data_IF_425777443732
#
_entry.id   IF_425777443732
#
_cell.length_a   1.000
_cell.length_b   1.000
_cell.length_c   1.000
_cell.angle_alpha   90.00
_cell.angle_beta   90.00
_cell.angle_gamma   90.00
#
_symmetry.space_group_name_H-M   'P 1'
#
loop_
_entity.id
_entity.type
_entity.pdbx_description
1 polymer ?
#
# COMPACT_ATOMS: atom_id res chain seq x y z
N UNK A 1 15.42 -0.82 4.53
CA UNK A 1 14.01 -0.68 5.32
C UNK A 1 13.21 0.38 5.69
N UNK A 2 11.78 -0.31 5.46
CA UNK A 2 10.90 0.87 5.31
C UNK A 2 10.32 1.42 6.55
N UNK A 3 10.51 2.75 7.22
CA UNK A 3 10.30 3.36 8.23
C UNK A 3 9.33 3.37 8.82
N UNK A 4 7.89 3.08 8.10
CA UNK A 4 6.33 3.55 8.19
C UNK A 4 5.82 2.53 7.11
N UNK A 5 4.60 1.48 7.43
CA UNK A 5 4.21 0.56 6.55
C UNK A 5 2.24 0.71 7.05
N UNK A 6 1.68 1.60 6.07
CA UNK A 6 0.48 1.10 6.20
C UNK A 6 -0.24 0.77 5.32
N UNK A 7 -1.04 -0.82 5.83
CA UNK A 7 -1.81 -1.74 5.19
C UNK A 7 -3.54 -1.52 5.50
N UNK A 8 -4.18 -1.32 4.09
CA UNK A 8 -5.79 -1.06 3.69
C UNK A 8 -5.98 -2.06 3.44
N UNK A 9 -6.98 -3.06 3.79
CA UNK A 9 -7.33 -4.15 3.83
C UNK A 9 -8.41 -4.47 4.82
N UNK A 10 -10.34 -5.07 4.36
CA UNK A 10 -10.69 -5.00 4.88
C UNK A 10 -10.99 -6.42 5.44
N UNK A 11 -10.05 -7.54 5.22
CA UNK A 11 -9.83 -9.02 5.62
C UNK A 11 -8.54 -8.79 7.23
N UNK A 12 -9.35 -9.34 8.19
CA UNK A 12 -8.34 -9.60 9.21
C UNK A 12 -7.37 -10.59 9.27
N UNK A 13 -7.58 -11.75 8.51
CA UNK A 13 -6.69 -12.79 8.18
C UNK A 13 -5.27 -12.33 7.55
N UNK A 14 -5.69 -11.67 6.74
CA UNK A 14 -4.58 -10.92 6.04
C UNK A 14 -3.94 -10.03 6.36
N UNK A 15 -4.84 -9.92 7.40
CA UNK A 15 -3.58 -8.75 8.15
C UNK A 15 -2.69 -9.25 9.11
N UNK A 16 -3.05 -10.54 9.54
CA UNK A 16 -2.43 -11.22 10.57
C UNK A 16 -1.18 -11.72 9.35
N UNK A 17 -1.47 -12.62 8.43
CA UNK A 17 -0.31 -12.74 7.53
C UNK A 17 0.65 -11.57 6.88
N UNK A 18 0.04 -10.55 6.30
CA UNK A 18 0.94 -9.50 6.06
C UNK A 18 1.35 -9.08 6.85
N UNK A 19 1.49 -9.00 8.46
CA UNK A 19 2.06 -8.39 10.22
C UNK A 19 3.43 -9.70 10.29
N UNK A 20 2.86 -10.90 9.86
CA UNK A 20 3.70 -11.79 9.65
C UNK A 20 5.24 -11.87 8.85
N UNK A 21 4.25 -11.61 7.79
CA UNK A 21 5.54 -11.63 6.94
C UNK A 21 6.90 -10.48 6.93
N UNK A 22 5.95 -9.27 6.99
CA UNK A 22 6.79 -8.19 7.71
C UNK A 22 7.61 -8.09 9.08
N UNK A 23 7.28 -9.13 9.99
CA UNK A 23 8.16 -9.52 10.85
C UNK A 23 9.19 -10.10 10.45
N UNK A 24 9.01 -11.33 9.81
CA UNK A 24 10.04 -12.22 9.23
C UNK A 24 10.86 -11.95 8.34
N UNK A 25 10.80 -10.93 7.80
CA UNK A 25 11.90 -10.18 6.32
C UNK A 25 12.70 -8.72 7.07
N UNK A 26 12.14 -8.58 8.04
CA UNK A 26 12.61 -7.73 8.71
C UNK A 26 12.26 -6.31 8.32
N UNK A 27 11.17 -5.90 7.63
CA UNK A 27 10.95 -5.12 6.12
C UNK A 27 10.74 -3.98 6.79
N UNK A 28 10.45 -3.76 8.31
CA UNK A 28 9.34 -2.10 8.54
C UNK A 28 9.68 -2.11 10.14
N UNK A 29 9.70 -0.58 10.13
CA UNK A 29 9.79 -0.55 11.65
C UNK A 29 8.59 -0.29 12.75
N UNK A 30 7.82 -0.08 11.48
CA UNK A 30 5.98 0.35 12.08
C UNK A 30 5.21 -0.01 11.13
N UNK A 31 4.31 -0.79 11.71
CA UNK A 31 3.25 -1.18 10.90
C UNK A 31 1.73 -0.90 11.33
N UNK A 32 1.29 -0.47 10.62
CA UNK A 32 0.06 -0.07 10.79
C UNK A 32 -1.08 -0.99 9.55
N UNK A 33 -2.15 -1.40 10.17
CA UNK A 33 -2.92 -2.20 9.03
C UNK A 33 -4.90 -1.34 9.77
N UNK A 34 -5.80 -0.68 8.96
CA UNK A 34 -6.46 -0.59 8.80
C UNK A 34 -7.88 -1.04 8.25
N UNK A 35 -9.17 -1.28 8.13
CA UNK A 35 -9.79 -1.85 7.94
C UNK A 35 -11.04 -1.62 6.75
N UNK A 36 -10.64 0.12 6.27
CA UNK A 36 -11.64 1.16 5.38
C UNK A 36 -10.61 1.74 4.93
N UNK A 37 -11.23 2.47 4.16
CA UNK A 37 -10.46 3.14 3.04
C UNK A 37 -10.85 4.66 3.81
N UNK A 38 -11.95 5.13 4.36
CA UNK A 38 -12.74 5.77 4.90
C UNK A 38 -11.64 6.35 6.22
N UNK A 39 -10.94 5.43 7.09
CA UNK A 39 -10.20 5.69 7.91
C UNK A 39 -8.79 6.00 7.46
N UNK A 40 -8.66 5.39 6.10
CA UNK A 40 -7.67 5.95 5.92
C UNK A 40 -6.81 7.36 5.20
N UNK A 41 -8.33 7.76 4.46
CA UNK A 41 -8.46 8.66 4.02
C UNK A 41 -8.36 10.21 5.33
N UNK A 42 -9.12 9.60 6.25
CA UNK A 42 -9.10 10.63 7.77
C UNK A 42 -7.49 10.57 8.71
N UNK A 43 -7.20 9.14 8.04
CA UNK A 43 -5.49 9.00 8.60
C UNK A 43 -4.82 10.01 7.83
N UNK A 44 -4.33 10.07 6.84
CA UNK A 44 -3.75 10.93 5.63
C UNK A 44 -3.67 12.69 5.89
N UNK A 45 -5.45 12.88 6.01
CA UNK A 45 -5.40 14.26 6.48
C UNK A 45 -4.91 14.71 7.81
N UNK A 46 -4.80 13.95 8.86
CA UNK A 46 -4.74 14.42 9.98
C UNK A 46 -3.00 14.10 10.21
N UNK A 47 -2.60 13.43 9.15
CA UNK A 47 -0.49 13.60 9.42
C UNK A 47 -0.50 14.58 8.47
N UNK A 48 -0.93 15.16 7.44
CA UNK A 48 -0.46 16.10 6.51
C UNK A 48 -1.05 17.59 7.38
N UNK A 49 -2.13 17.72 7.86
CA UNK A 49 -2.44 18.74 8.50
C UNK A 49 -1.43 19.02 9.75
N UNK A 50 -1.14 18.16 10.68
CA UNK A 50 -0.06 18.76 11.76
C UNK A 50 0.85 19.20 11.11
N UNK A 51 1.77 18.03 10.67
CA UNK A 51 2.87 18.59 10.12
C UNK A 51 3.07 17.65 10.87
N UNK A 52 3.11 16.87 11.49
CA UNK A 52 3.70 16.05 12.07
C UNK A 52 4.27 14.75 11.43
N UNK A 53 5.94 14.54 10.99
CA UNK A 53 5.81 13.58 10.54
C UNK A 53 6.42 12.14 10.83
N UNK A 54 6.48 11.89 12.40
CA UNK A 54 6.52 10.86 12.80
C UNK A 54 5.79 9.67 12.67
N UNK A 55 4.71 9.98 12.16
CA UNK A 55 3.90 8.56 12.10
C UNK A 55 3.41 8.30 10.94
N UNK A 56 3.80 9.28 9.64
CA UNK A 56 3.04 9.98 8.53
C UNK A 56 3.64 7.91 7.63
N UNK A 57 3.28 7.61 7.11
CA UNK A 57 3.41 6.16 6.25
C UNK A 57 4.11 6.60 5.27
N UNK A 58 5.29 5.91 5.10
CA UNK A 58 6.68 5.81 3.93
C UNK A 58 5.95 5.19 2.63
N UNK A 59 5.14 3.90 3.47
CA UNK A 59 5.11 2.72 1.87
C UNK A 59 3.75 2.61 2.25
N UNK A 60 2.14 2.98 1.50
CA UNK A 60 1.15 1.95 1.68
C UNK A 60 0.67 0.98 0.80
N UNK A 61 0.37 -0.09 1.13
CA UNK A 61 -0.73 -1.09 0.56
C UNK A 61 -2.21 -1.48 0.52
N UNK A 62 -2.61 -1.30 -0.87
CA UNK A 62 -3.86 -1.01 -0.38
C UNK A 62 -4.97 -2.03 -1.39
N UNK A 63 -5.94 -3.05 -0.81
CA UNK A 63 -6.36 -3.93 -1.36
C UNK A 63 -7.47 -3.16 -2.59
N UNK A 64 -7.91 -3.46 -3.23
CA UNK A 64 -8.06 -3.13 -4.53
C UNK A 64 -9.99 -3.41 -3.92
N UNK A 65 -10.34 -4.56 -3.30
CA UNK A 65 -11.74 -4.37 -2.86
C UNK A 65 -11.80 -4.24 -1.17
N UNK A 66 -12.83 -3.05 -1.35
CA UNK A 66 -12.52 -2.44 0.59
C UNK A 66 -14.04 -2.60 0.57
N UNK A 67 -14.25 -3.49 1.51
CA UNK A 67 -16.12 -3.81 1.62
C UNK A 67 -16.38 -3.12 2.79
N UNK A 68 -17.77 -2.22 2.31
CA UNK A 68 -18.08 -1.15 3.42
C UNK A 68 -17.15 -0.13 3.52
N UNK A 69 -16.38 0.50 2.86
CA UNK A 69 -16.01 2.00 2.44
C UNK A 69 -16.91 2.76 1.73
N UNK A 70 -16.42 4.01 1.97
CA UNK A 70 -17.18 4.91 0.41
C UNK A 70 -16.81 4.75 -0.77
N UNK A 71 -15.46 4.57 -1.12
CA UNK A 71 -14.46 4.25 -1.89
C UNK A 71 -13.84 2.88 -1.65
N UNK A 72 -13.29 2.65 -3.61
CA UNK A 72 -12.90 1.00 -3.32
C UNK A 72 -11.29 1.60 -3.27
N UNK A 73 -10.50 0.62 -3.25
CA UNK A 73 -9.03 0.47 -3.59
C UNK A 73 -8.13 1.86 -4.69
N UNK A 74 -9.11 1.75 -5.74
CA UNK A 74 -8.12 2.62 -6.78
C UNK A 74 -8.70 4.06 -6.08
N UNK A 75 -9.56 4.30 -6.14
CA UNK A 75 -10.31 5.42 -5.46
C UNK A 75 -9.40 6.39 -4.73
N UNK A 76 -8.85 5.26 -3.47
CA UNK A 76 -8.12 5.96 -2.16
C UNK A 76 -6.97 5.94 -3.23
N UNK A 77 -6.37 5.40 -3.37
CA UNK A 77 -4.79 5.40 -4.48
C UNK A 77 -5.00 6.70 -5.36
N UNK A 78 -5.78 7.01 -5.88
CA UNK A 78 -6.14 8.64 -6.56
C UNK A 78 -6.63 9.28 -5.46
N UNK A 79 -6.85 9.63 -4.67
CA UNK A 79 -7.03 10.67 -3.32
C UNK A 79 -5.42 10.79 -3.23
N UNK A 80 -4.92 9.30 -2.69
CA UNK A 80 -3.55 9.76 -1.96
C UNK A 80 -2.67 10.22 -2.86
N UNK A 81 -2.47 10.26 -4.52
CA UNK A 81 -2.12 10.49 -5.45
C UNK A 81 -2.16 11.93 -5.66
N UNK A 82 -3.24 12.34 -5.98
CA UNK A 82 -3.84 13.69 -5.83
C UNK A 82 -2.86 15.03 -4.67
N UNK A 83 -3.79 14.03 -3.38
CA UNK A 83 -3.11 15.16 -2.18
C UNK A 83 -1.72 15.25 -1.88
N UNK A 84 -1.04 14.14 -1.68
CA UNK A 84 0.27 13.27 -1.20
C UNK A 84 1.11 13.21 -2.09
N UNK A 85 1.09 12.73 -3.53
CA UNK A 85 1.86 11.59 -4.39
C UNK A 85 2.77 11.72 -3.81
N UNK A 86 3.81 12.94 -3.92
CA UNK A 86 5.33 12.92 -4.09
C UNK A 86 5.95 12.59 -2.22
N UNK A 87 4.87 12.05 -1.62
CA UNK A 87 5.26 12.06 0.13
C UNK A 87 5.04 10.17 0.22
N UNK A 88 4.52 10.03 -0.53
CA UNK A 88 4.18 8.44 -0.54
C UNK A 88 4.88 7.55 -1.49
N UNK A 89 4.91 6.40 -0.74
CA UNK A 89 5.29 4.62 -2.28
C UNK A 89 3.73 4.26 -2.03
N UNK A 90 3.04 4.23 -3.12
CA UNK A 90 1.79 3.34 -2.81
C UNK A 90 1.25 2.67 -3.72
N UNK A 91 0.57 0.96 -3.62
CA UNK A 91 0.28 0.58 -4.14
C UNK A 91 -0.44 -0.80 -4.15
N UNK A 92 -1.32 -1.45 -4.87
CA UNK A 92 -2.33 -2.40 -4.91
C UNK A 92 -1.57 -4.07 -4.28
N UNK A 93 -2.52 -4.33 -3.45
CA UNK A 93 -1.74 -5.55 -3.05
C UNK A 93 -3.70 -6.33 -3.16
N UNK A 94 -3.37 -6.97 -4.03
CA UNK A 94 -5.02 -8.28 -4.22
C UNK A 94 -4.62 -9.41 -4.40
N UNK A 95 -5.55 -10.41 -4.73
CA UNK A 95 -5.66 -11.27 -5.56
C UNK A 95 -6.19 -11.31 -6.42
N UNK A 96 -6.59 -10.68 -7.24
CA UNK A 96 -6.97 -10.59 -8.79
C UNK A 96 -5.13 -9.83 -9.42
N UNK A 97 -5.36 -10.74 -10.64
CA UNK A 97 -4.37 -10.57 -11.58
C UNK A 97 -4.74 -9.68 -13.07
N UNK A 98 -5.90 -9.27 -13.01
CA UNK A 98 -7.12 -8.60 -13.75
C UNK A 98 -5.59 -7.00 -15.11
N UNK A 99 -5.60 -7.17 -16.34
CA UNK A 99 -4.86 -6.08 -16.69
C UNK A 99 -5.42 -4.90 -16.81
N UNK A 100 -7.03 -5.01 -17.08
CA UNK A 100 -7.89 -4.03 -17.04
C UNK A 100 -7.85 -3.38 -15.80
N UNK A 101 -7.83 -3.82 -14.22
CA UNK A 101 -7.79 -3.15 -12.93
C UNK A 101 -7.02 -2.73 -13.00
N UNK A 102 -5.25 -3.56 -13.48
CA UNK A 102 -3.78 -3.14 -13.20
C UNK A 102 -4.38 -1.87 -13.95
N UNK A 103 -4.31 -1.52 -15.22
CA UNK A 103 -4.43 -0.45 -16.13
C UNK A 103 -5.02 0.74 -15.27
N UNK A 104 -6.30 1.01 -14.68
CA UNK A 104 -6.52 1.50 -13.97
C UNK A 104 -5.65 2.17 -12.65
N UNK A 105 -5.62 1.11 -11.82
CA UNK A 105 -4.14 1.31 -11.13
C UNK A 105 -3.26 2.45 -11.62
N UNK A 106 -2.59 2.15 -12.55
CA UNK A 106 -1.60 3.03 -12.91
C UNK A 106 -1.85 4.63 -12.74
N UNK A 107 -3.12 4.40 -13.75
CA UNK A 107 -3.94 5.99 -13.97
C UNK A 107 -4.02 6.30 -13.16
N UNK A 108 -4.21 5.93 -11.90
CA UNK A 108 -4.80 6.46 -10.67
C UNK A 108 -3.21 6.50 -9.58
N UNK A 109 -1.91 6.61 -10.24
CA UNK A 109 -1.09 6.50 -9.39
C UNK A 109 -0.14 5.51 -8.88
N UNK A 110 -1.09 4.50 -8.72
CA UNK A 110 -0.08 3.27 -8.35
C UNK A 110 1.29 2.78 -8.87
N UNK A 111 1.94 2.53 -8.22
CA UNK A 111 3.56 2.33 -8.41
C UNK A 111 3.49 0.78 -8.40
N UNK A 112 2.91 0.19 -7.78
CA UNK A 112 3.12 -1.44 -7.41
C UNK A 112 1.84 -2.32 -7.84
N UNK A 113 2.13 -3.48 -8.40
CA UNK A 113 1.21 -4.17 -7.33
C UNK A 113 1.42 -6.13 -7.10
N UNK A 114 1.14 -6.19 -5.85
CA UNK A 114 1.47 -7.33 -5.50
C UNK A 114 0.61 -8.48 -5.35
N UNK A 115 0.39 -10.15 -5.59
CA UNK A 115 -0.70 -10.47 -5.74
C UNK A 115 -0.65 -11.28 -4.23
N UNK A 116 -1.93 -11.15 -3.86
CA UNK A 116 -1.99 -11.77 -2.40
C UNK A 116 -2.43 -13.46 -2.44
N UNK A 117 -1.51 -13.59 -1.34
CA UNK A 117 -1.41 -15.24 -1.35
C UNK A 117 -0.77 -15.72 0.05
N UNK A 118 -1.31 -16.82 0.47
CA UNK A 118 -1.05 -17.15 1.45
C UNK A 118 0.68 -17.08 2.27
N UNK A 119 1.66 -17.47 1.17
CA UNK A 119 3.13 -17.51 0.93
C UNK A 119 3.08 -15.98 0.41
N UNK A 120 3.37 -14.58 1.09
CA UNK A 120 3.44 -13.72 0.25
C UNK A 120 4.94 -13.33 0.81
N UNK A 121 5.90 -13.90 1.44
CA UNK A 121 6.80 -13.54 1.85
C UNK A 121 7.68 -13.01 0.77
N UNK A 122 8.12 -14.05 -0.35
CA UNK A 122 8.64 -13.95 -1.69
C UNK A 122 8.32 -12.78 -2.29
N UNK A 123 7.34 -12.71 -2.21
CA UNK A 123 7.14 -11.44 -3.10
C UNK A 123 7.12 -10.02 -2.27
N UNK A 124 6.96 -9.53 -1.01
CA UNK A 124 7.68 -8.78 -0.32
C UNK A 124 9.19 -8.42 -0.26
N UNK A 125 9.77 -9.69 -0.40
CA UNK A 125 11.08 -9.57 -0.43
C UNK A 125 11.55 -9.36 -1.95
N UNK A 126 11.17 -9.37 -3.14
CA UNK A 126 11.67 -9.17 -4.06
C UNK A 126 11.41 -7.48 -3.81
N UNK A 127 9.94 -6.67 -3.51
CA UNK A 127 9.05 -5.58 -3.39
C UNK A 127 10.21 -4.87 -2.27
N UNK A 128 10.90 -5.19 -1.59
CA UNK A 128 11.48 -4.26 -0.38
C UNK A 128 13.40 -4.30 -1.64
N UNK A 129 13.52 -5.06 -2.08
CA UNK A 129 15.19 -4.80 -2.91
C UNK A 129 14.80 -3.94 -4.17
N UNK A 130 13.81 -3.77 -4.83
CA UNK A 130 13.00 -2.69 -5.60
C UNK A 130 12.59 -1.58 -4.82
N UNK A 131 12.45 -1.41 -3.11
CA UNK A 131 12.05 -0.06 -2.84
C UNK A 131 12.37 0.98 -3.66
N UNK A 132 14.09 1.34 -3.47
CA UNK A 132 14.68 2.81 -3.42
C UNK A 132 14.33 2.85 -4.72
N UNK A 133 13.93 2.80 -6.10
CA UNK A 133 13.53 2.88 -6.74
C UNK A 133 12.32 3.37 -6.91
N UNK A 134 10.87 2.82 -6.42
CA UNK A 134 9.90 3.27 -6.42
C UNK A 134 10.09 4.75 -5.64
N UNK A 135 10.81 4.99 -4.44
CA UNK A 135 10.71 6.00 -3.53
C UNK A 135 11.28 7.24 -4.13
N UNK A 136 12.64 6.64 -5.01
CA UNK A 136 13.58 7.74 -5.83
C UNK A 136 12.33 8.16 -7.21
N UNK A 137 11.08 7.55 -7.54
CA UNK A 137 10.66 7.52 -9.36
C UNK A 137 10.98 6.87 -10.05
N UNK A 138 11.99 6.09 -10.15
CA UNK A 138 13.18 5.78 -10.99
C UNK A 138 12.40 4.50 -11.87
N UNK A 139 11.57 3.50 -10.71
CA UNK A 139 11.00 2.34 -11.48
C UNK A 139 9.57 2.43 -12.15
N UNK A 140 9.47 1.56 -13.23
CA UNK A 140 8.17 1.70 -13.90
C UNK A 140 6.90 0.57 -12.85
N UNK A 141 5.68 0.81 -13.03
CA UNK A 141 5.33 0.21 -12.35
C UNK A 141 5.33 -1.51 -12.52
N UNK A 142 5.18 -2.19 -11.53
CA UNK A 142 5.82 -3.58 -11.89
C UNK A 142 4.21 -4.95 -10.84
N UNK A 143 4.53 -5.83 -11.08
CA UNK A 143 3.52 -6.88 -10.74
C UNK A 143 4.10 -8.10 -10.20
N UNK A 144 3.77 -7.95 -8.95
CA UNK A 144 4.80 -9.26 -8.13
C UNK A 144 3.50 -10.83 -8.34
N UNK A 145 4.13 -11.45 -8.65
CA UNK A 145 3.49 -12.69 -8.36
C UNK A 145 3.92 -13.75 -8.02
#
# INVERSE_FOLDING_TARGET
MIDSILLVDDGDLFHLVFEDACSLLDISLSLNALNSSDEAAKLFQKWFQSGDDNDKPECVFVDLNIIGSSFDGIELIRKINFEYGNHVVVGIISSSNEPEEQAKAIQAGAQFWIIKSDDIEPRLEEFRKDYEGYKNRTLPFKVYK
#
